data_IF_669219605435
#
_entry.id   IF_669219605435
#
_cell.length_a   1.000
_cell.length_b   1.000
_cell.length_c   1.000
_cell.angle_alpha   90.00
_cell.angle_beta   90.00
_cell.angle_gamma   90.00
#
_symmetry.space_group_name_H-M   'P 1'
#
loop_
_entity.id
_entity.type
_entity.pdbx_description
1 polymer ?
#
# COMPACT_ATOMS: atom_id res chain seq x y z
N UNK A 1 16.32 0.39 -17.11
CA UNK A 1 15.11 0.64 -16.60
C UNK A 1 14.27 1.48 -17.60
N UNK A 2 14.57 2.08 -17.89
CA UNK A 2 13.54 2.98 -19.00
C UNK A 2 13.31 2.69 -20.31
N UNK A 3 14.02 1.47 -20.73
CA UNK A 3 13.25 0.77 -21.84
C UNK A 3 12.04 -0.42 -21.66
N UNK A 4 11.90 -0.72 -20.47
CA UNK A 4 10.64 -1.28 -20.01
C UNK A 4 10.10 -0.94 -19.89
N UNK A 5 9.77 0.79 -19.74
CA UNK A 5 8.49 1.71 -19.25
C UNK A 5 8.28 1.78 -20.74
N UNK A 6 9.47 2.15 -21.57
CA UNK A 6 9.05 2.63 -23.12
C UNK A 6 8.27 1.18 -23.87
N UNK A 7 8.42 0.16 -23.38
CA UNK A 7 7.54 -0.60 -23.98
C UNK A 7 5.81 -1.07 -23.00
N UNK A 8 5.87 -1.29 -21.79
CA UNK A 8 4.84 -1.55 -21.26
C UNK A 8 3.93 -0.31 -20.71
N UNK A 9 4.77 1.03 -20.45
CA UNK A 9 4.35 2.31 -20.38
C UNK A 9 4.06 2.26 -19.00
N UNK A 10 4.16 3.74 -18.50
CA UNK A 10 4.16 4.13 -17.35
C UNK A 10 4.01 3.50 -16.08
N UNK A 11 2.79 2.60 -15.99
CA UNK A 11 1.73 1.55 -15.45
C UNK A 11 3.12 0.72 -15.31
N UNK A 12 4.32 0.14 -15.81
CA UNK A 12 4.41 -1.06 -15.65
C UNK A 12 5.72 -0.98 -14.49
N UNK A 13 5.82 0.23 -14.22
CA UNK A 13 6.90 0.87 -12.60
C UNK A 13 5.74 1.48 -12.10
N UNK A 14 4.36 1.96 -12.17
CA UNK A 14 3.29 1.30 -11.27
C UNK A 14 3.74 0.76 -10.59
N UNK A 15 3.30 0.55 -9.49
CA UNK A 15 2.70 -0.69 -8.08
C UNK A 15 1.62 -1.14 -8.92
N UNK A 16 1.56 -2.36 -9.33
CA UNK A 16 -0.21 -3.08 -9.86
C UNK A 16 -1.03 -3.01 -8.54
N UNK A 17 -2.68 -3.15 -9.47
CA UNK A 17 -3.27 -2.67 -8.04
C UNK A 17 -3.71 -4.22 -6.84
N UNK A 18 -3.05 -4.87 -7.66
CA UNK A 18 -2.62 -6.11 -6.69
C UNK A 18 -1.74 -5.98 -6.08
N UNK A 19 -0.39 -5.72 -6.11
CA UNK A 19 0.48 -5.58 -5.26
C UNK A 19 0.17 -4.40 -4.46
N UNK A 20 -0.61 -2.98 -4.89
CA UNK A 20 -1.17 -2.12 -3.76
C UNK A 20 -2.23 -2.76 -2.37
N UNK A 21 -3.39 -3.58 -3.47
CA UNK A 21 -4.19 -4.49 -2.11
C UNK A 21 -3.34 -5.42 -1.29
N UNK A 22 -2.02 -5.89 -2.03
CA UNK A 22 -1.23 -6.56 -1.04
C UNK A 22 -0.67 -5.84 0.20
N UNK A 23 0.13 -4.77 -0.21
CA UNK A 23 0.24 -3.67 0.48
C UNK A 23 -0.68 -3.37 1.62
N UNK A 24 -1.38 -2.70 1.55
CA UNK A 24 -2.58 -2.40 2.19
C UNK A 24 -2.93 -3.69 3.04
N UNK A 25 -2.84 -4.64 2.96
CA UNK A 25 -3.38 -5.90 3.79
C UNK A 25 -2.88 -6.40 4.66
N UNK A 26 -1.29 -6.33 3.99
CA UNK A 26 -0.13 -5.90 5.15
C UNK A 26 0.22 -5.07 5.94
N UNK A 27 0.11 -3.79 5.72
CA UNK A 27 -0.36 -2.58 6.55
C UNK A 27 -1.40 -2.98 7.47
N UNK A 28 -2.41 -3.44 7.10
CA UNK A 28 -3.56 -3.72 7.98
C UNK A 28 -3.09 -4.69 9.21
N UNK A 29 -2.56 -6.09 8.38
CA UNK A 29 -2.39 -6.98 9.99
C UNK A 29 -1.24 -5.97 10.60
N UNK A 30 -0.10 -5.24 10.12
CA UNK A 30 0.78 -4.70 10.84
C UNK A 30 0.16 -3.95 11.89
N UNK A 31 -0.96 -2.87 11.79
CA UNK A 31 -1.51 -2.44 12.37
C UNK A 31 -2.12 -3.11 13.58
N UNK A 32 -2.45 -4.18 13.64
CA UNK A 32 -2.83 -5.59 14.58
C UNK A 32 -1.86 -5.42 15.98
N UNK A 33 -1.05 -5.33 14.65
CA UNK A 33 0.39 -6.08 15.73
C UNK A 33 1.04 -4.89 16.46
N UNK A 34 1.33 -5.13 17.47
CA UNK A 34 2.45 -3.88 17.82
C UNK A 34 3.67 -3.45 17.59
N UNK A 35 3.13 -2.29 16.67
CA UNK A 35 4.12 -1.73 16.23
C UNK A 35 5.70 -1.85 16.84
N UNK A 36 6.72 -2.07 16.47
CA UNK A 36 8.19 -1.67 17.03
C UNK A 36 8.04 -0.22 17.77
N UNK A 37 9.06 -0.81 18.90
CA UNK A 37 9.34 1.04 19.61
C UNK A 37 10.18 2.03 19.12
N UNK A 38 10.90 1.60 17.72
CA UNK A 38 11.79 2.15 17.22
C UNK A 38 11.00 2.63 15.52
N UNK A 39 9.22 2.83 15.54
CA UNK A 39 9.00 3.48 14.17
C UNK A 39 8.57 5.22 14.82
N UNK A 40 9.49 5.54 13.58
CA UNK A 40 9.50 6.53 13.85
C UNK A 40 8.65 7.28 12.68
N UNK A 41 7.87 6.81 12.01
CA UNK A 41 6.90 7.50 11.09
C UNK A 41 5.32 6.98 11.77
N UNK A 42 4.26 7.59 10.70
CA UNK A 42 2.82 7.70 11.37
C UNK A 42 2.85 6.30 11.44
N UNK A 43 1.49 5.81 12.14
CA UNK A 43 0.63 4.87 12.46
C UNK A 43 0.44 3.73 11.18
N UNK A 44 0.66 2.49 11.25
CA UNK A 44 0.37 1.99 10.31
C UNK A 44 -1.01 1.84 9.72
N UNK A 45 -2.17 1.99 10.62
CA UNK A 45 -3.37 2.55 10.30
C UNK A 45 -3.58 3.42 9.67
N UNK A 46 -2.95 4.92 10.21
CA UNK A 46 -2.95 5.96 9.15
C UNK A 46 -2.54 5.70 7.63
N UNK A 47 -1.10 5.35 7.72
CA UNK A 47 -0.50 5.06 6.41
C UNK A 47 -1.07 4.23 5.60
N UNK A 48 -2.37 2.89 5.95
CA UNK A 48 -3.14 2.74 5.20
C UNK A 48 -4.00 3.31 4.83
N UNK A 49 -4.73 3.86 5.68
CA UNK A 49 -6.06 4.86 5.41
C UNK A 49 -5.52 6.05 4.10
N UNK A 50 -3.99 6.67 4.14
CA UNK A 50 -3.41 7.42 3.25
C UNK A 50 -3.21 6.91 1.92
N UNK A 51 -2.83 5.66 1.91
CA UNK A 51 -2.56 5.27 1.17
C UNK A 51 -3.71 4.56 -0.24
N UNK A 52 -4.73 3.98 0.81
CA UNK A 52 -5.56 3.41 0.56
C UNK A 52 -6.81 4.60 -0.30
N UNK A 53 -6.56 6.33 0.17
CA UNK A 53 -6.67 7.03 -0.75
C UNK A 53 -6.16 7.79 -2.00
N UNK A 54 -5.31 7.59 -1.96
CA UNK A 54 -4.04 8.20 -2.90
C UNK A 54 -4.48 6.68 -4.17
N UNK A 55 -4.32 5.80 -3.67
CA UNK A 55 -4.90 4.74 -4.61
C UNK A 55 -6.42 4.77 -5.15
N UNK A 56 -7.27 4.99 -4.36
CA UNK A 56 -8.45 5.52 -4.61
C UNK A 56 -9.28 4.14 -4.56
N UNK A 57 -8.30 2.99 -2.96
CA UNK A 57 -8.81 1.67 -2.92
C UNK A 57 -10.06 1.85 -2.07
N UNK A 58 -11.01 1.27 -1.80
CA UNK A 58 -12.25 1.09 -0.98
C UNK A 58 -11.49 -0.03 0.11
N UNK A 59 -11.40 0.46 1.58
CA UNK A 59 -10.62 -0.03 2.67
C UNK A 59 -11.96 -0.84 3.15
N UNK A 60 -12.99 -1.08 2.80
CA UNK A 60 -14.25 -2.07 3.04
C UNK A 60 -13.96 -3.60 3.14
N UNK A 61 -13.02 -3.27 2.35
CA UNK A 61 -12.67 -4.89 1.76
C UNK A 61 -11.75 -5.44 3.21
N UNK A 62 -10.91 -5.00 3.83
CA UNK A 62 -10.21 -5.19 4.96
C UNK A 62 -11.20 -5.19 6.43
N UNK A 63 -12.21 -4.59 6.45
CA UNK A 63 -13.14 -4.69 7.47
C UNK A 63 -13.74 -6.15 7.43
N UNK A 64 -12.88 -7.09 8.35
CA UNK A 64 -13.97 -8.32 8.57
C UNK A 64 -13.12 -8.94 9.54
#
# INVERSE_FOLDING_TARGET
MVDLVMENGAEFLSISFENKKALLFSLHEASRMELPDDWEGVPADELMMQLATIWEIELQQFKK
#
